data_IF_740868506178
#
_entry.id   IF_740868506178
#
_cell.length_a   1.000
_cell.length_b   1.000
_cell.length_c   1.000
_cell.angle_alpha   90.00
_cell.angle_beta   90.00
_cell.angle_gamma   90.00
#
_symmetry.space_group_name_H-M   'P 1'
#
loop_
_entity.id
_entity.type
_entity.pdbx_description
1 polymer ?
#
# COMPACT_ATOMS: atom_id res chain seq x y z
N UNK A 1 -7.37 24.26 -11.36
CA UNK A 1 -8.33 23.38 -11.24
C UNK A 1 -7.19 22.04 -11.17
N UNK A 2 -7.46 21.00 -10.18
CA UNK A 2 -6.71 20.35 -9.68
C UNK A 2 -7.19 18.57 -10.60
N UNK A 3 -6.11 18.32 -11.42
CA UNK A 3 -6.29 17.25 -12.24
C UNK A 3 -7.09 15.94 -11.13
N UNK A 4 -7.95 15.41 -12.25
CA UNK A 4 -8.36 13.85 -11.90
C UNK A 4 -7.51 12.60 -11.42
N UNK A 5 -7.72 12.14 -10.30
CA UNK A 5 -6.98 11.07 -9.97
C UNK A 5 -6.83 10.29 -11.34
N UNK A 6 -7.71 10.03 -12.20
CA UNK A 6 -7.67 8.96 -12.94
C UNK A 6 -6.67 9.95 -14.21
N UNK A 7 -6.70 11.23 -14.44
CA UNK A 7 -5.59 11.54 -15.30
C UNK A 7 -4.21 11.51 -14.65
N UNK A 8 -3.91 11.31 -14.24
CA UNK A 8 -2.87 11.52 -12.90
C UNK A 8 -2.48 9.92 -13.41
N UNK A 9 -3.07 9.42 -13.13
CA UNK A 9 -2.78 7.70 -13.06
C UNK A 9 -2.73 6.99 -14.83
N UNK A 10 -3.38 8.25 -15.97
CA UNK A 10 -3.32 7.42 -16.98
C UNK A 10 -1.98 8.19 -17.46
N UNK A 11 -1.77 9.26 -17.07
CA UNK A 11 -0.03 9.94 -17.28
C UNK A 11 0.91 9.43 -16.63
N UNK A 12 0.70 8.32 -16.06
CA UNK A 12 1.63 7.89 -15.03
C UNK A 12 1.84 6.60 -15.33
N UNK A 13 0.93 5.84 -15.59
CA UNK A 13 0.92 4.13 -16.12
C UNK A 13 1.05 4.44 -17.53
N UNK A 14 0.26 5.30 -18.45
CA UNK A 14 -0.05 5.24 -19.53
C UNK A 14 -1.09 4.29 -20.54
N UNK A 15 -1.90 4.73 -21.24
CA UNK A 15 -3.30 4.57 -21.81
C UNK A 15 -3.02 2.84 -22.04
N UNK A 16 -1.73 2.36 -22.56
CA UNK A 16 -1.39 1.16 -22.95
C UNK A 16 -2.13 0.08 -21.77
N UNK A 17 -1.21 0.70 -20.90
CA UNK A 17 -1.44 -0.44 -19.29
C UNK A 17 -2.95 -0.57 -19.09
N UNK A 18 -3.60 0.64 -19.55
CA UNK A 18 -5.18 0.53 -18.63
C UNK A 18 -6.01 -0.47 -19.91
N UNK A 19 -5.05 -0.42 -21.47
CA UNK A 19 -5.98 -1.45 -22.50
C UNK A 19 -5.79 -2.79 -21.91
N UNK A 20 -4.22 -3.27 -21.53
CA UNK A 20 -3.86 -4.55 -21.36
C UNK A 20 -5.19 -4.74 -20.36
N UNK A 21 -4.63 -4.16 -19.68
CA UNK A 21 -5.33 -4.41 -18.35
C UNK A 21 -6.93 -4.97 -18.55
N UNK A 22 -7.76 -4.52 -19.32
CA UNK A 22 -8.93 -4.30 -19.74
C UNK A 22 -9.37 -5.56 -20.40
N UNK A 23 -7.99 -5.88 -20.93
CA UNK A 23 -7.98 -7.12 -21.99
C UNK A 23 -7.68 -8.49 -21.12
N UNK A 24 -7.75 -8.29 -19.29
CA UNK A 24 -7.22 -9.63 -18.80
C UNK A 24 -8.56 -10.36 -18.49
N UNK A 25 -8.06 -11.59 -18.53
CA UNK A 25 -9.82 -12.58 -18.52
C UNK A 25 -10.55 -12.47 -17.21
N UNK A 26 -8.84 -12.06 -16.18
CA UNK A 26 -9.67 -12.32 -14.54
C UNK A 26 -8.58 -11.19 -13.99
N UNK A 27 -9.04 -10.13 -13.19
CA UNK A 27 -8.44 -9.35 -12.68
C UNK A 27 -9.27 -9.00 -11.09
N UNK A 28 -8.17 -8.51 -10.37
CA UNK A 28 -8.28 -8.67 -8.59
C UNK A 28 -7.52 -7.21 -8.40
N UNK A 29 -8.08 -6.22 -8.00
CA UNK A 29 -7.86 -5.24 -6.89
C UNK A 29 -7.55 -5.46 -5.62
N UNK A 30 -6.58 -4.87 -4.89
CA UNK A 30 -6.56 -5.05 -3.46
C UNK A 30 -5.67 -4.23 -2.83
N UNK A 31 -6.63 -2.92 -2.86
CA UNK A 31 -6.11 -1.85 -2.63
C UNK A 31 -5.99 -1.39 -0.90
N UNK A 32 -4.75 -0.77 -0.38
CA UNK A 32 -4.36 -0.20 0.55
C UNK A 32 -4.54 0.60 1.34
N UNK A 33 -4.54 0.90 2.54
CA UNK A 33 -4.14 1.72 3.38
C UNK A 33 -3.21 1.52 4.00
N UNK A 34 -1.86 2.98 4.09
CA UNK A 34 -0.71 3.04 4.64
C UNK A 34 -1.27 3.60 5.97
N UNK A 35 -0.72 3.19 7.00
CA UNK A 35 -0.83 4.03 8.20
C UNK A 35 1.41 3.95 8.70
N UNK A 36 1.25 5.06 9.21
CA UNK A 36 2.32 5.48 9.03
C UNK A 36 2.68 6.49 11.11
N UNK A 37 3.03 5.64 11.75
CA UNK A 37 2.98 5.67 13.26
C UNK A 37 4.45 5.86 13.82
N UNK A 38 4.93 7.14 14.66
CA UNK A 38 5.66 7.28 15.58
C UNK A 38 5.79 6.40 16.95
N UNK A 39 5.78 5.81 17.17
CA UNK A 39 5.92 5.20 18.55
C UNK A 39 7.10 4.54 19.42
N UNK A 40 7.10 4.90 20.71
CA UNK A 40 8.25 4.93 21.47
C UNK A 40 8.33 3.23 22.37
N UNK A 41 9.27 2.19 21.57
CA UNK A 41 9.34 0.77 22.20
C UNK A 41 8.89 0.58 23.75
N UNK A 42 9.46 1.54 24.50
CA UNK A 42 9.52 2.08 25.75
C UNK A 42 8.80 3.14 26.38
N UNK A 43 7.85 3.06 27.73
CA UNK A 43 7.16 4.57 28.20
C UNK A 43 8.37 5.64 28.29
N UNK A 44 9.43 5.49 28.64
CA UNK A 44 10.16 7.02 29.01
C UNK A 44 11.25 6.77 27.93
N UNK A 45 11.42 6.54 26.77
CA UNK A 45 12.20 6.13 25.72
C UNK A 45 12.17 7.28 24.36
N UNK A 46 12.94 8.48 24.80
CA UNK A 46 13.15 9.41 24.01
C UNK A 46 13.55 9.54 22.32
N UNK A 47 13.70 7.76 22.21
CA UNK A 47 14.27 7.94 20.88
C UNK A 47 12.64 6.67 20.07
N UNK A 48 11.74 7.56 19.42
CA UNK A 48 10.61 6.72 18.53
C UNK A 48 11.31 6.07 17.10
N UNK A 49 10.43 4.96 17.02
CA UNK A 49 10.60 4.74 15.67
C UNK A 49 9.46 4.54 15.16
N UNK A 50 9.76 4.73 14.02
CA UNK A 50 8.28 4.67 12.58
C UNK A 50 8.17 3.19 12.23
N UNK A 51 6.70 2.69 12.36
CA UNK A 51 6.64 1.71 11.66
C UNK A 51 5.30 2.29 10.45
N UNK A 52 5.01 1.49 9.67
CA UNK A 52 4.73 1.65 8.36
C UNK A 52 3.69 0.02 8.30
N UNK A 53 2.51 0.12 8.19
CA UNK A 53 1.22 -0.53 8.15
C UNK A 53 0.09 -0.52 7.01
N UNK A 54 0.08 -1.98 6.55
CA UNK A 54 -0.58 -2.16 5.50
C UNK A 54 -1.74 -2.35 5.78
N UNK A 55 -3.32 -2.35 5.50
CA UNK A 55 -4.71 -2.53 5.65
C UNK A 55 -5.00 -2.48 4.55
N UNK A 56 -5.80 -3.55 4.22
CA UNK A 56 -6.86 -3.93 3.23
C UNK A 56 -8.06 -3.00 3.01
N UNK A 57 -8.21 -2.17 1.73
CA UNK A 57 -9.38 -0.57 1.83
C UNK A 57 -10.32 -1.41 1.80
N UNK A 58 -10.77 -2.74 1.20
CA UNK A 58 -12.03 -3.03 1.10
C UNK A 58 -12.66 -3.76 2.23
N UNK A 59 -11.88 -3.70 3.46
CA UNK A 59 -12.35 -3.99 4.70
C UNK A 59 -13.45 -2.87 5.31
N UNK A 60 -14.66 -3.61 6.01
CA UNK A 60 -15.23 -2.53 6.59
C UNK A 60 -14.70 -1.77 7.97
N UNK A 61 -15.21 -0.64 8.34
CA UNK A 61 -14.38 0.24 9.93
C UNK A 61 -14.22 -1.13 11.08
N UNK A 62 -15.10 -1.67 11.46
CA UNK A 62 -14.70 -2.77 12.20
C UNK A 62 -13.99 -3.47 12.02
N UNK A 63 -13.78 -4.46 10.85
CA UNK A 63 -12.61 -5.29 10.59
C UNK A 63 -11.41 -4.72 10.25
N UNK A 64 -11.15 -3.68 9.59
CA UNK A 64 -9.93 -2.65 9.51
C UNK A 64 -9.08 -2.64 11.71
N UNK A 65 -10.19 -2.58 12.23
CA UNK A 65 -9.69 -2.19 13.72
C UNK A 65 -9.01 -3.91 14.53
N UNK A 66 -9.21 -5.28 13.70
CA UNK A 66 -8.12 -5.92 13.80
C UNK A 66 -7.25 -6.47 13.76
N UNK A 67 -6.27 -6.46 14.72
CA UNK A 67 -4.56 -6.37 14.64
C UNK A 67 -4.43 -7.50 13.57
N UNK A 68 -5.16 -8.67 13.09
CA UNK A 68 -4.73 -9.58 12.11
C UNK A 68 -5.11 -8.86 10.75
N UNK A 69 -5.80 -8.11 10.26
CA UNK A 69 -5.88 -7.29 9.12
C UNK A 69 -4.77 -5.85 8.95
N UNK A 70 -4.07 -5.96 9.72
CA UNK A 70 -3.19 -4.67 9.67
C UNK A 70 -1.47 -5.50 9.44
N UNK A 71 -1.25 -5.29 8.52
CA UNK A 71 0.06 -5.91 8.12
C UNK A 71 1.46 -4.70 8.40
N UNK A 72 2.46 -5.12 9.01
CA UNK A 72 3.65 -4.37 9.26
C UNK A 72 4.06 -4.89 8.07
N UNK A 73 4.37 -3.66 7.39
CA UNK A 73 5.23 -3.38 6.31
C UNK A 73 6.86 -3.20 6.17
N UNK A 74 7.42 -2.32 7.38
CA UNK A 74 8.74 -1.96 7.71
C UNK A 74 8.91 -1.59 9.11
N UNK A 75 10.03 -1.37 9.54
CA UNK A 75 9.98 -0.51 10.97
C UNK A 75 11.35 0.77 10.85
N UNK A 76 11.36 1.70 10.11
CA UNK A 76 12.46 2.32 10.35
C UNK A 76 13.10 2.80 11.99
N UNK A 77 14.60 2.41 11.93
CA UNK A 77 14.95 2.40 13.09
C UNK A 77 14.98 4.15 13.81
N UNK A 78 15.44 4.64 14.83
CA UNK A 78 15.43 5.69 15.64
C UNK A 78 16.36 6.42 15.04
N UNK A 79 15.90 8.21 13.98
CA UNK A 79 16.80 8.60 13.25
C UNK A 79 17.25 8.61 11.81
N UNK A 80 15.78 7.31 11.88
CA UNK A 80 16.08 7.42 10.61
C UNK A 80 15.33 8.10 9.62
N UNK A 81 16.19 8.42 8.17
CA UNK A 81 15.26 9.02 7.15
C UNK A 81 13.91 8.62 6.41
N UNK A 82 12.67 8.67 6.74
CA UNK A 82 11.66 8.56 6.10
C UNK A 82 11.89 8.16 4.55
N UNK A 83 12.42 8.87 4.08
CA UNK A 83 13.25 8.28 2.53
C UNK A 83 13.78 6.47 2.32
N UNK A 84 14.68 6.81 3.43
CA UNK A 84 15.40 5.41 3.50
C UNK A 84 14.43 4.44 4.14
N UNK A 85 13.50 4.84 4.86
CA UNK A 85 12.85 3.60 5.11
C UNK A 85 11.52 2.92 3.92
N UNK A 86 11.27 4.26 2.89
CA UNK A 86 9.95 3.77 1.82
C UNK A 86 11.09 3.25 0.58
N UNK A 87 12.23 3.27 0.87
CA UNK A 87 13.42 2.68 0.02
C UNK A 87 13.35 1.32 -0.03
N UNK A 88 13.19 0.77 1.13
CA UNK A 88 12.60 -0.62 1.40
C UNK A 88 12.07 -1.21 0.69
N UNK A 89 10.70 -0.73 0.57
CA UNK A 89 9.55 -1.55 0.02
C UNK A 89 8.86 -0.68 -1.31
N UNK A 90 9.53 0.34 -1.64
CA UNK A 90 9.01 1.17 -2.94
C UNK A 90 9.01 0.45 -3.93
N UNK A 91 10.26 -0.77 -4.04
CA UNK A 91 10.19 -1.52 -5.33
C UNK A 91 9.23 -2.20 -5.65
N UNK A 92 8.84 -3.24 -4.78
CA UNK A 92 7.73 -4.13 -4.08
C UNK A 92 6.35 -3.98 -4.51
N UNK A 93 6.10 -2.34 -3.79
CA UNK A 93 4.69 -1.64 -4.23
C UNK A 93 4.36 -1.15 -5.40
N UNK A 94 5.67 -0.62 -6.04
CA UNK A 94 5.35 -0.06 -7.21
C UNK A 94 5.28 -1.73 -8.80
N UNK A 95 6.14 -2.73 -7.93
CA UNK A 95 5.64 -3.86 -8.84
C UNK A 95 4.35 -4.61 -8.62
N UNK A 96 3.31 -4.54 -6.91
CA UNK A 96 2.43 -5.10 -6.88
C UNK A 96 1.38 -3.58 -7.85
N UNK A 97 1.55 -2.58 -8.09
CA UNK A 97 0.56 -1.53 -8.25
C UNK A 97 0.29 -2.19 -10.19
N UNK A 98 1.52 -2.48 -10.83
CA UNK A 98 1.96 -2.33 -11.74
C UNK A 98 0.87 -4.19 -12.05
N UNK A 99 0.62 -4.91 -11.42
CA UNK A 99 0.02 -6.04 -11.40
C UNK A 99 0.48 -7.14 -11.33
N UNK A 100 0.89 -8.00 -10.53
CA UNK A 100 0.84 -10.02 -10.87
C UNK A 100 0.44 -10.72 -11.29
N UNK A 101 0.55 -11.58 -12.14
CA UNK A 101 0.05 -13.08 -12.30
C UNK A 101 0.20 -13.72 -11.02
N UNK A 102 -0.70 -14.36 -10.74
CA UNK A 102 -0.98 -15.25 -9.75
C UNK A 102 -2.06 -16.22 -10.45
N UNK A 103 -1.87 -17.26 -9.81
CA UNK A 103 -2.87 -18.49 -9.67
C UNK A 103 -4.04 -18.78 -8.58
N UNK A 104 -5.51 -18.36 -8.42
CA UNK A 104 -6.03 -18.34 -7.47
C UNK A 104 -6.98 -19.30 -8.24
N UNK A 105 -7.19 -20.80 -7.31
CA UNK A 105 -7.97 -21.59 -7.28
C UNK A 105 -7.63 -22.22 -8.64
N UNK A 106 -6.81 -22.70 -9.55
CA UNK A 106 -6.38 -22.53 -10.57
C UNK A 106 -6.39 -21.98 -11.73
N UNK A 107 -6.87 -20.77 -11.61
CA UNK A 107 -7.65 -19.54 -12.33
C UNK A 107 -6.21 -18.73 -12.69
N UNK A 108 -5.42 -18.61 -13.55
CA UNK A 108 -4.96 -17.16 -14.05
C UNK A 108 -5.08 -16.00 -13.80
N UNK A 109 -4.80 -15.30 -12.95
CA UNK A 109 -5.68 -14.05 -12.27
C UNK A 109 -4.49 -13.35 -12.05
N UNK A 110 -4.91 -11.53 -12.73
CA UNK A 110 -3.45 -10.63 -12.48
C UNK A 110 -4.34 -9.58 -11.27
N UNK A 111 -3.34 -9.63 -10.45
CA UNK A 111 -3.86 -8.97 -8.80
C UNK A 111 -2.74 -7.04 -9.10
N UNK A 112 -3.85 -7.04 -8.88
CA UNK A 112 -3.08 -5.38 -8.82
C UNK A 112 -3.44 -4.94 -7.15
N UNK A 113 -2.30 -4.27 -6.71
CA UNK A 113 -2.52 -3.58 -5.02
C UNK A 113 -1.58 -2.58 -5.18
N UNK A 114 -2.11 -1.43 -4.76
CA UNK A 114 -1.72 0.00 -4.94
C UNK A 114 -2.47 0.62 -3.31
N UNK A 115 -1.37 1.51 -2.86
CA UNK A 115 -1.77 2.26 -1.78
C UNK A 115 -2.64 3.63 -2.34
N UNK A 116 -3.55 3.35 -1.44
CA UNK A 116 -5.00 4.45 -2.13
C UNK A 116 -5.00 5.68 -1.19
N UNK A 117 -4.55 5.61 -0.12
CA UNK A 117 -4.53 6.61 1.21
C UNK A 117 -3.03 6.43 2.09
N UNK A 118 -2.94 6.92 2.59
CA UNK A 118 -1.62 7.99 3.26
C UNK A 118 -2.63 8.01 4.70
N UNK A 119 -2.36 7.32 5.73
CA UNK A 119 -2.84 7.70 7.05
C UNK A 119 -1.54 7.89 8.42
N UNK A 120 -1.57 8.59 9.17
CA UNK A 120 -0.56 8.89 10.14
C UNK A 120 -1.51 9.82 11.35
N UNK A 121 -0.69 9.73 12.55
CA UNK A 121 -1.06 10.42 13.66
C UNK A 121 -2.05 10.87 13.44
N UNK A 122 -3.28 9.71 14.37
CA UNK A 122 -4.26 10.03 14.59
C UNK A 122 -4.83 11.52 15.84
N UNK A 123 -5.16 12.12 15.63
CA UNK A 123 -5.55 13.67 16.34
C UNK A 123 -5.91 13.72 17.79
#
# INVERSE_FOLDING_TARGET
MHPLRAELEIKYYGRSYFQWLSEQPNIRSIPFLLFIDDFGVHRNMYKALKAFYLTPAGLTYRERRYLDNSFTLTLGPYGAKMEDSIQVFKKEIWTLSQGIYVYLYGVRTVITASIIVFTGDMP
#
